data_IF_352101940587
#
_entry.id   IF_352101940587
#
_cell.length_a   1.000
_cell.length_b   1.000
_cell.length_c   1.000
_cell.angle_alpha   90.00
_cell.angle_beta   90.00
_cell.angle_gamma   90.00
#
_symmetry.space_group_name_H-M   'P 1'
#
loop_
_entity.id
_entity.type
_entity.pdbx_description
1 polymer ?
#
# COMPACT_ATOMS: atom_id res chain seq x y z
N UNK A 1 -0.13 13.45 -15.68
CA UNK A 1 -0.99 12.48 -14.86
C UNK A 1 0.10 12.10 -13.90
N UNK A 2 0.99 11.30 -13.51
CA UNK A 2 1.68 10.83 -12.75
C UNK A 2 2.82 12.13 -11.80
N UNK A 3 2.72 13.40 -12.50
CA UNK A 3 2.98 14.65 -11.98
C UNK A 3 1.95 15.30 -11.41
N UNK A 4 0.71 14.99 -11.49
CA UNK A 4 -0.74 16.23 -11.54
C UNK A 4 -1.68 15.33 -10.23
N UNK A 5 -2.08 13.55 -10.59
CA UNK A 5 -2.62 13.12 -9.92
C UNK A 5 -1.83 12.24 -8.67
N UNK A 6 -0.18 11.83 -9.18
CA UNK A 6 0.63 10.86 -8.34
C UNK A 6 0.21 9.22 -8.44
N UNK A 7 0.78 8.67 -7.79
CA UNK A 7 0.10 6.92 -7.86
C UNK A 7 -0.78 6.68 -6.27
N UNK A 8 -1.57 5.84 -6.59
CA UNK A 8 -2.07 5.34 -5.64
C UNK A 8 -1.34 4.27 -4.73
N UNK A 9 -0.47 4.39 -3.93
CA UNK A 9 0.43 3.53 -3.26
C UNK A 9 -0.47 3.08 -2.26
N UNK A 10 -0.30 1.71 -2.19
CA UNK A 10 -0.99 0.96 -0.99
C UNK A 10 -0.52 0.94 0.20
N UNK A 11 -1.21 0.59 1.04
CA UNK A 11 -1.07 0.75 2.86
C UNK A 11 0.84 0.29 2.88
N UNK A 12 1.35 -0.50 2.07
CA UNK A 12 2.98 -1.15 2.56
C UNK A 12 4.00 -0.21 2.33
N UNK A 13 3.32 1.42 1.48
CA UNK A 13 3.98 2.28 1.01
C UNK A 13 3.91 3.64 1.79
N UNK A 14 2.70 3.68 2.14
CA UNK A 14 2.24 4.68 3.23
C UNK A 14 2.32 4.29 4.71
N UNK A 15 2.31 3.21 5.04
CA UNK A 15 2.03 3.19 6.35
C UNK A 15 0.60 2.73 6.69
N UNK A 16 0.15 2.80 7.62
CA UNK A 16 -1.26 2.58 8.33
C UNK A 16 -1.49 2.19 9.65
N UNK A 17 -2.88 2.32 10.30
CA UNK A 17 -3.14 1.79 11.67
C UNK A 17 -3.57 0.52 11.62
N UNK A 18 -2.76 -0.58 12.49
CA UNK A 18 -3.22 -1.98 12.45
C UNK A 18 -4.27 -1.95 13.92
N UNK A 19 -5.62 -2.32 13.27
CA UNK A 19 -6.76 -2.16 14.79
C UNK A 19 -7.16 -3.57 14.72
N UNK A 20 -6.84 -4.33 16.13
CA UNK A 20 -7.10 -5.80 16.43
C UNK A 20 -8.67 -5.13 17.61
N UNK A 21 -9.65 -6.15 16.84
CA UNK A 21 -10.67 -6.57 17.20
C UNK A 21 -11.27 -7.65 18.06
N UNK A 22 -11.99 -7.64 19.27
CA UNK A 22 -12.40 -8.80 19.26
C UNK A 22 -14.02 -8.92 19.72
N UNK A 23 -14.32 -10.63 19.11
CA UNK A 23 -15.89 -10.39 19.68
C UNK A 23 -16.80 -11.56 20.11
N UNK A 24 -17.23 -11.49 20.63
CA UNK A 24 -18.06 -12.76 21.60
C UNK A 24 -18.27 -14.01 20.61
N UNK A 25 -18.66 -13.66 19.74
CA UNK A 25 -18.80 -14.85 18.71
C UNK A 25 -17.99 -15.12 17.45
N UNK A 26 -17.79 -15.58 16.45
CA UNK A 26 -17.47 -16.07 15.33
C UNK A 26 -18.07 -14.74 14.50
N UNK A 27 -16.42 -13.92 14.24
CA UNK A 27 -16.64 -12.50 13.25
C UNK A 27 -16.98 -13.16 11.88
N UNK A 28 -17.88 -12.40 11.63
CA UNK A 28 -17.99 -12.44 10.06
C UNK A 28 -17.01 -11.56 9.22
N UNK A 29 -16.45 -11.61 8.47
CA UNK A 29 -14.77 -10.50 7.89
C UNK A 29 -16.05 -9.77 7.04
N UNK A 30 -16.69 -10.41 6.26
CA UNK A 30 -17.49 -10.00 4.97
C UNK A 30 -17.86 -8.42 5.48
N UNK A 31 -18.97 -8.93 6.19
CA UNK A 31 -19.64 -7.81 6.75
C UNK A 31 -19.10 -6.62 7.65
N UNK A 32 -17.62 -7.34 8.25
CA UNK A 32 -16.90 -5.79 8.71
C UNK A 32 -16.04 -5.73 7.88
N UNK A 33 -15.89 -6.10 6.62
CA UNK A 33 -15.48 -5.38 5.76
C UNK A 33 -16.29 -4.52 4.98
N UNK A 34 -17.30 -4.38 4.47
CA UNK A 34 -18.40 -3.82 4.09
C UNK A 34 -19.19 -2.67 5.21
N UNK A 35 -19.22 -2.45 6.28
CA UNK A 35 -19.38 -1.86 7.31
C UNK A 35 -18.11 -0.41 7.33
N UNK A 36 -16.61 -1.38 7.33
CA UNK A 36 -15.36 -0.47 6.91
C UNK A 36 -15.34 0.31 5.76
N UNK A 37 -15.51 -0.63 4.33
CA UNK A 37 -16.04 0.04 3.36
C UNK A 37 -16.81 1.53 3.47
N UNK A 38 -18.23 0.97 3.58
CA UNK A 38 -19.18 2.05 4.28
C UNK A 38 -18.44 3.53 4.58
N UNK A 39 -17.43 3.36 5.33
CA UNK A 39 -16.68 4.90 6.09
C UNK A 39 -16.08 5.58 4.98
N UNK A 40 -16.29 5.10 3.44
CA UNK A 40 -15.53 5.88 2.94
C UNK A 40 -14.04 5.83 2.99
N UNK A 41 -13.38 4.46 3.75
CA UNK A 41 -11.91 4.46 3.71
C UNK A 41 -11.61 3.34 2.28
N UNK A 42 -10.35 3.67 1.58
CA UNK A 42 -10.02 2.75 0.75
C UNK A 42 -9.34 2.06 0.96
N UNK A 43 -8.81 0.59 0.25
CA UNK A 43 -7.59 -0.30 0.81
C UNK A 43 -7.82 -0.69 2.15
N UNK A 44 -8.69 -0.95 2.68
CA UNK A 44 -8.79 -1.45 3.82
C UNK A 44 -8.74 -3.14 3.91
N UNK A 45 -7.88 -3.87 4.42
CA UNK A 45 -7.60 -5.12 4.75
C UNK A 45 -8.45 -5.63 6.15
N UNK A 46 -9.49 -7.05 6.16
CA UNK A 46 -9.67 -7.06 6.84
C UNK A 46 -9.60 -8.94 7.19
N UNK A 47 -8.76 -9.01 8.25
CA UNK A 47 -8.66 -10.49 8.38
C UNK A 47 -8.69 -11.23 9.60
N UNK A 48 -9.05 -12.40 9.65
CA UNK A 48 -9.29 -13.13 11.33
C UNK A 48 -7.66 -13.21 11.81
N UNK A 49 -7.31 -13.17 13.11
CA UNK A 49 -5.60 -12.97 13.76
C UNK A 49 -6.39 -14.07 14.95
N UNK A 50 -5.20 -14.81 14.48
CA UNK A 50 -5.33 -16.50 15.68
C UNK A 50 -6.93 -16.98 16.15
N UNK A 51 -7.72 -16.18 16.07
CA UNK A 51 -8.73 -17.01 16.21
C UNK A 51 -10.04 -16.79 15.40
N UNK A 52 -11.83 -17.37 15.08
CA UNK A 52 -12.44 -16.82 13.82
C UNK A 52 -13.22 -15.97 14.99
N UNK A 53 -12.84 -15.38 16.19
CA UNK A 53 -13.36 -14.23 17.01
C UNK A 53 -12.37 -13.19 17.30
N UNK A 54 -11.47 -13.40 16.78
CA UNK A 54 -10.31 -12.16 16.47
C UNK A 54 -10.03 -11.59 15.11
N UNK A 55 -10.57 -10.58 14.56
CA UNK A 55 -10.29 -9.85 14.00
C UNK A 55 -8.92 -8.52 13.46
N UNK A 56 -8.17 -8.19 12.76
CA UNK A 56 -7.26 -7.26 12.30
C UNK A 56 -7.85 -6.74 11.16
N UNK A 57 -7.91 -5.18 11.93
CA UNK A 57 -8.30 -4.56 10.48
C UNK A 57 -7.38 -3.42 10.41
N UNK A 58 -6.63 -3.62 8.82
CA UNK A 58 -5.46 -2.54 8.89
C UNK A 58 -6.21 -1.29 7.67
N UNK A 59 -6.03 -0.24 8.22
CA UNK A 59 -6.70 1.17 7.45
C UNK A 59 -5.35 1.81 6.84
N UNK A 60 -5.32 2.11 6.13
CA UNK A 60 -4.58 3.73 5.35
C UNK A 60 -4.03 4.65 6.26
N UNK A 61 -3.17 5.42 6.45
CA UNK A 61 -3.01 6.56 7.43
C UNK A 61 -3.57 7.17 6.57
N UNK A 62 -4.07 8.15 7.02
CA UNK A 62 -5.66 9.17 6.82
C UNK A 62 -4.15 10.75 7.05
N UNK A 63 -3.72 11.87 6.15
CA UNK A 63 -3.39 12.92 6.13
C UNK A 63 -4.02 13.66 7.23
N UNK A 64 -3.68 13.98 8.46
CA UNK A 64 -4.50 15.06 9.40
C UNK A 64 -5.19 14.53 10.42
N UNK A 65 -5.76 13.21 10.63
CA UNK A 65 -6.25 12.59 11.00
C UNK A 65 -5.27 11.48 12.16
N UNK A 66 -5.18 11.32 13.80
CA UNK A 66 -4.40 10.44 14.39
C UNK A 66 -5.06 9.05 13.94
N UNK A 67 -3.98 8.13 14.40
CA UNK A 67 -4.29 6.63 14.45
C UNK A 67 -5.49 6.55 15.86
N UNK A 68 -5.32 7.10 16.81
CA UNK A 68 -6.64 7.28 17.96
C UNK A 68 -7.70 7.70 17.43
N UNK A 69 -8.05 8.64 16.34
CA UNK A 69 -9.32 9.29 15.71
C UNK A 69 -9.88 8.42 14.98
N UNK A 70 -9.06 7.30 13.98
CA UNK A 70 -9.04 7.07 13.04
C UNK A 70 -9.84 5.54 13.67
N UNK A 71 -9.03 5.26 14.22
CA UNK A 71 -9.73 3.86 15.53
C UNK A 71 -11.28 3.95 16.02
N UNK A 72 -10.87 5.19 16.36
CA UNK A 72 -12.61 5.50 17.37
C UNK A 72 -13.81 5.60 16.35
N UNK A 73 -13.12 6.18 15.23
CA UNK A 73 -14.76 6.28 13.98
C UNK A 73 -14.71 4.74 13.48
N UNK A 74 -13.61 4.19 13.21
CA UNK A 74 -14.42 2.27 12.86
C UNK A 74 -14.78 1.83 13.55
N UNK A 75 -14.43 1.86 15.26
CA UNK A 75 -15.01 1.17 16.31
C UNK A 75 -16.19 1.68 16.49
N UNK A 76 -16.41 2.94 16.40
CA UNK A 76 -17.85 3.50 16.39
C UNK A 76 -18.85 2.34 15.78
N UNK A 77 -18.58 2.92 14.28
CA UNK A 77 -19.36 2.00 12.98
C UNK A 77 -19.64 0.37 13.48
N UNK A 78 -18.55 -0.09 13.99
CA UNK A 78 -18.43 -1.71 14.45
C UNK A 78 -19.50 -1.75 15.56
N UNK A 79 -19.31 -1.16 16.10
CA UNK A 79 -20.53 -0.96 17.52
C UNK A 79 -22.04 -0.59 17.38
N UNK A 80 -21.94 0.09 16.40
CA UNK A 80 -23.36 0.22 15.51
C UNK A 80 -23.95 -1.10 14.95
N UNK A 81 -22.75 -1.34 14.23
CA UNK A 81 -23.17 -3.30 13.99
C UNK A 81 -23.11 -3.94 14.76
N UNK A 82 -22.60 -4.29 15.51
CA UNK A 82 -22.76 -5.12 16.20
C UNK A 82 -22.27 -4.96 18.03
N UNK A 83 -22.52 -4.60 18.98
CA UNK A 83 -22.20 -4.10 20.27
C UNK A 83 -21.45 -4.96 21.53
N UNK A 84 -21.26 -6.50 20.69
CA UNK A 84 -20.04 -7.30 21.12
C UNK A 84 -18.92 -7.10 20.85
N UNK A 85 -18.73 -6.29 19.65
CA UNK A 85 -17.17 -5.54 19.66
C UNK A 85 -16.07 -4.58 20.71
N UNK A 86 -14.93 -5.62 21.33
CA UNK A 86 -14.22 -4.78 22.09
C UNK A 86 -12.91 -4.59 21.27
N UNK A 87 -12.36 -3.31 21.40
CA UNK A 87 -11.06 -3.16 20.95
C UNK A 87 -9.93 -3.72 21.69
N UNK A 88 -8.79 -4.47 21.13
CA UNK A 88 -7.79 -5.27 21.54
C UNK A 88 -6.33 -4.16 22.08
N UNK A 89 -6.20 -3.88 20.47
CA UNK A 89 -5.25 -3.20 20.28
C UNK A 89 -5.38 -2.47 19.40
N UNK A 90 -4.38 -0.76 19.10
CA UNK A 90 -4.19 -0.23 18.01
C UNK A 90 -3.23 0.03 18.09
N UNK A 91 -2.08 0.03 16.52
CA UNK A 91 -1.13 0.19 16.55
C UNK A 91 -0.92 0.94 15.03
N UNK A 92 -0.23 1.61 15.62
CA UNK A 92 0.63 2.40 13.96
C UNK A 92 1.42 1.87 13.25
N UNK A 93 1.73 0.85 12.59
CA UNK A 93 2.40 0.65 11.34
C UNK A 93 3.24 1.44 10.51
N UNK A 94 4.32 1.72 10.50
CA UNK A 94 5.27 2.40 9.25
C UNK A 94 4.92 1.88 7.87
N UNK A 95 5.47 2.77 6.76
CA UNK A 95 5.61 2.21 5.59
C UNK A 95 6.66 0.71 5.86
N UNK A 96 6.40 -0.45 5.01
CA UNK A 96 7.47 -1.54 4.62
C UNK A 96 8.06 -0.70 3.80
N UNK A 97 8.08 -0.06 2.72
CA UNK A 97 8.92 0.55 2.19
C UNK A 97 9.48 1.76 2.65
N UNK A 98 10.26 1.77 3.35
CA UNK A 98 10.45 3.13 3.65
C UNK A 98 11.80 3.77 2.63
N UNK A 99 11.43 5.19 2.72
CA UNK A 99 12.13 6.00 2.11
C UNK A 99 13.88 5.71 2.27
N UNK A 100 14.55 5.23 2.91
CA UNK A 100 15.74 4.76 2.48
C UNK A 100 15.70 3.60 2.01
N UNK A 101 14.85 2.89 1.94
CA UNK A 101 14.73 1.37 0.96
C UNK A 101 14.23 1.97 -0.66
N UNK A 102 13.61 3.00 -0.36
CA UNK A 102 13.49 3.01 -1.99
C UNK A 102 14.52 4.02 -2.25
N UNK A 103 15.67 4.53 -1.54
CA UNK A 103 16.17 5.36 -2.12
C UNK A 103 17.87 4.54 -2.70
N UNK A 104 17.84 3.26 -1.64
CA UNK A 104 18.82 2.22 -2.09
C UNK A 104 18.25 1.39 -3.50
N UNK A 105 17.29 1.37 -3.27
CA UNK A 105 16.78 0.72 -4.37
C UNK A 105 16.79 1.37 -5.63
N UNK A 106 16.57 2.44 -5.90
CA UNK A 106 17.07 3.74 -6.52
C UNK A 106 18.48 2.98 -7.44
N UNK A 107 19.46 3.50 -6.48
CA UNK A 107 21.11 3.12 -6.58
C UNK A 107 21.09 2.04 -6.79
N UNK A 108 20.52 1.01 -6.39
CA UNK A 108 20.84 -0.39 -7.05
C UNK A 108 20.39 -0.28 -8.25
N UNK A 109 19.26 0.14 -9.03
CA UNK A 109 19.13 -0.16 -9.96
C UNK A 109 19.75 0.75 -11.18
N UNK A 110 20.13 1.92 -10.71
CA UNK A 110 20.97 2.79 -11.55
C UNK A 110 22.27 1.87 -11.66
N UNK A 111 22.96 1.84 -10.76
CA UNK A 111 24.10 0.47 -10.42
C UNK A 111 23.83 -0.93 -11.83
N UNK A 112 23.11 -1.25 -11.85
CA UNK A 112 22.82 -2.45 -12.71
C UNK A 112 22.72 -1.85 -14.42
N UNK A 113 21.97 -0.92 -14.47
CA UNK A 113 21.67 0.20 -15.90
C UNK A 113 22.93 0.18 -16.46
N UNK A 114 23.68 1.11 -15.30
CA UNK A 114 25.16 1.24 -15.84
C UNK A 114 25.89 0.20 -16.45
N UNK A 115 26.05 -0.75 -15.30
CA UNK A 115 26.87 -1.80 -15.49
C UNK A 115 26.01 -2.53 -17.49
N UNK A 116 25.23 -2.63 -17.15
CA UNK A 116 24.74 -3.56 -18.42
C UNK A 116 24.93 -2.53 -19.78
N UNK A 117 25.01 -1.39 -19.19
CA UNK A 117 25.56 0.17 -20.59
C UNK A 117 26.88 -0.77 -20.76
N UNK A 118 27.55 -0.35 -19.41
CA UNK A 118 28.78 -0.61 -20.17
C UNK A 118 29.38 -2.11 -20.56
N UNK A 119 28.43 -3.11 -19.98
CA UNK A 119 28.74 -4.07 -21.16
C UNK A 119 27.76 -4.35 -22.74
N UNK A 120 26.85 -3.67 -23.00
CA UNK A 120 26.45 -3.49 -24.04
C UNK A 120 27.33 -2.89 -25.24
N UNK A 121 28.14 -1.91 -24.55
CA UNK A 121 28.80 -0.67 -25.22
C UNK A 121 30.21 -1.21 -25.20
N UNK A 122 30.67 -2.62 -24.75
CA UNK A 122 31.77 -3.11 -25.28
C UNK A 122 31.40 -4.27 -25.94
N UNK A 123 30.43 -5.33 -25.65
CA UNK A 123 29.81 -6.00 -26.74
C UNK A 123 29.27 -5.88 -27.76
N UNK A 124 29.10 -4.68 -28.21
CA UNK A 124 28.14 -3.93 -29.30
C UNK A 124 28.11 -2.46 -29.50
N UNK A 125 27.85 -1.92 -30.35
CA UNK A 125 27.65 -0.14 -30.69
C UNK A 125 27.13 0.39 -29.52
N UNK A 126 27.56 1.24 -28.43
CA UNK A 126 27.08 2.12 -28.26
C UNK A 126 25.65 2.51 -28.23
N UNK A 127 25.44 2.64 -29.30
CA UNK A 127 23.93 3.31 -29.95
C UNK A 127 22.73 2.46 -29.70
N UNK A 128 23.54 0.87 -29.65
CA UNK A 128 22.20 -0.48 -28.82
C UNK A 128 21.94 0.18 -27.85
N UNK A 129 23.01 0.34 -27.01
CA UNK A 129 22.74 0.28 -25.21
C UNK A 129 21.94 1.61 -25.01
N UNK A 130 21.98 2.79 -25.52
CA UNK A 130 21.13 3.94 -25.55
C UNK A 130 19.89 3.41 -26.06
N UNK A 131 19.58 2.35 -27.33
CA UNK A 131 18.70 2.49 -27.66
C UNK A 131 17.32 1.90 -26.53
N UNK A 132 18.37 0.98 -25.79
CA UNK A 132 17.44 -0.05 -25.17
C UNK A 132 17.23 0.66 -23.75
N UNK A 133 17.66 1.36 -23.38
CA UNK A 133 17.69 1.91 -22.37
C UNK A 133 16.13 3.10 -22.52
N UNK A 134 16.35 3.63 -23.61
CA UNK A 134 15.02 4.24 -23.76
C UNK A 134 13.69 3.82 -24.14
N UNK A 135 14.20 2.99 -24.85
CA UNK A 135 12.84 1.87 -24.57
C UNK A 135 12.58 1.54 -23.48
N UNK A 136 12.93 0.90 -22.61
CA UNK A 136 12.61 0.36 -21.78
C UNK A 136 12.40 1.48 -20.38
N UNK A 137 12.79 2.84 -20.88
CA UNK A 137 12.13 3.49 -20.17
C UNK A 137 10.53 4.23 -20.48
N UNK A 138 10.63 3.98 -21.47
CA UNK A 138 9.25 4.11 -22.51
C UNK A 138 8.15 3.36 -21.88
N UNK A 139 8.62 1.92 -22.06
CA UNK A 139 7.25 0.99 -21.39
C UNK A 139 7.13 0.86 -19.79
N UNK A 140 7.86 1.22 -19.02
CA UNK A 140 7.86 1.61 -17.58
C UNK A 140 7.13 3.03 -17.14
N UNK A 141 7.30 4.07 -17.85
CA UNK A 141 6.79 5.61 -18.03
C UNK A 141 5.01 4.74 -18.43
N UNK A 142 4.30 4.27 -19.51
CA UNK A 142 3.69 4.12 -20.16
C UNK A 142 2.64 3.31 -18.82
N UNK A 143 3.41 2.04 -18.37
CA UNK A 143 2.87 1.52 -17.44
C UNK A 143 2.40 2.00 -16.50
N UNK A 144 3.41 2.95 -15.60
CA UNK A 144 2.78 3.97 -14.87
C UNK A 144 2.06 5.24 -15.07
N UNK A 145 2.27 5.31 -16.13
CA UNK A 145 1.17 6.40 -16.66
C UNK A 145 -0.29 5.60 -16.52
N UNK A 146 -0.62 4.46 -17.04
CA UNK A 146 -1.56 3.71 -16.72
C UNK A 146 -2.13 3.61 -15.34
N UNK A 147 -1.49 3.20 -14.47
CA UNK A 147 -1.97 2.74 -12.62
C UNK A 147 -1.87 4.63 -12.66
N UNK A 148 -1.42 5.24 -13.05
CA UNK A 148 -1.78 6.99 -12.40
C UNK A 148 -3.16 7.38 -13.18
N UNK A 149 -3.43 6.81 -13.60
CA UNK A 149 -4.52 7.24 -14.75
C UNK A 149 -5.80 6.65 -13.88
N UNK A 150 -5.35 5.42 -14.19
CA UNK A 150 -6.60 4.58 -13.92
C UNK A 150 -6.86 4.75 -12.27
N UNK A 151 -5.67 5.15 -11.58
CA UNK A 151 -5.77 4.95 -10.22
C UNK A 151 -5.47 3.45 -9.47
N UNK A 152 -5.38 2.53 -10.08
CA UNK A 152 -5.06 1.44 -9.70
C UNK A 152 -4.11 1.48 -8.39
N UNK A 153 -4.26 0.33 -7.58
CA UNK A 153 -3.59 0.78 -6.46
C UNK A 153 -1.57 -0.07 -6.93
N UNK A 154 -0.99 0.89 -6.44
CA UNK A 154 0.80 0.25 -6.89
C UNK A 154 0.96 -0.52 -5.59
N UNK A 155 0.71 -1.90 -5.50
CA UNK A 155 1.44 -2.50 -4.32
C UNK A 155 2.67 -3.16 -4.61
N UNK A 156 3.65 -3.84 -3.55
CA UNK A 156 4.66 -4.61 -3.84
C UNK A 156 4.64 -5.77 -4.60
#
# INVERSE_FOLDING_TARGET
FLFSRGLHLSVEFTGGTLMEVNYTQAADVGKIRDTVDGLGLADVQVQNFGTSRDVMIRLPAQKGVSTAQQSEKVLAALKAANSDVTLRRTEFVGPQVGEELAQDGLKALAMVVLGIMVYLAFRFEWKYAVAAIIANLHDVVIILGFFAFFQWEFSL
#
